data_IF_963916512713
#
_entry.id   IF_963916512713
#
_cell.length_a   1.000
_cell.length_b   1.000
_cell.length_c   1.000
_cell.angle_alpha   90.00
_cell.angle_beta   90.00
_cell.angle_gamma   90.00
#
_symmetry.space_group_name_H-M   'P 1'
#
loop_
_entity.id
_entity.type
_entity.pdbx_description
1 polymer ?
#
# COMPACT_ATOMS: atom_id res chain seq x y z
N UNK A 1 -6.86 -7.49 11.98
CA UNK A 1 -5.61 -7.90 12.05
C UNK A 1 -4.88 -8.87 10.54
N UNK A 2 -4.59 -8.57 9.81
CA UNK A 2 -4.26 -9.26 8.38
C UNK A 2 -2.85 -10.66 9.38
N UNK A 3 -3.29 -11.31 8.83
CA UNK A 3 -2.26 -12.47 9.17
C UNK A 3 -1.13 -13.14 7.69
N UNK A 4 -0.29 -12.64 7.55
CA UNK A 4 0.64 -12.92 6.67
C UNK A 4 1.49 -14.03 7.03
N UNK A 5 2.41 -15.02 6.37
CA UNK A 5 2.97 -16.05 6.62
C UNK A 5 4.35 -15.50 6.96
N UNK A 6 4.82 -15.63 8.55
CA UNK A 6 6.07 -15.47 8.84
C UNK A 6 7.04 -16.48 8.52
N UNK A 7 6.81 -17.26 7.47
CA UNK A 7 8.06 -17.90 7.10
C UNK A 7 9.84 -17.52 6.70
N UNK A 8 10.70 -17.80 7.40
CA UNK A 8 12.09 -17.61 6.85
C UNK A 8 12.04 -16.12 7.61
N UNK A 9 12.66 -15.90 8.83
CA UNK A 9 12.85 -14.75 8.80
C UNK A 9 13.75 -14.15 8.80
N UNK A 10 14.21 -12.52 8.16
CA UNK A 10 16.14 -12.31 7.79
C UNK A 10 16.17 -10.93 8.89
N UNK A 11 15.10 -10.78 8.99
CA UNK A 11 15.28 -9.58 10.33
C UNK A 11 13.77 -9.15 11.30
N UNK A 12 13.51 -9.32 12.55
CA UNK A 12 12.78 -9.28 13.50
C UNK A 12 12.99 -8.10 14.18
N UNK A 13 12.05 -7.60 14.81
CA UNK A 13 12.04 -6.72 16.35
C UNK A 13 13.29 -5.55 15.94
N UNK A 14 13.35 -5.23 15.03
CA UNK A 14 14.20 -4.30 14.89
C UNK A 14 13.21 -2.92 15.24
N UNK A 15 13.81 -1.83 15.84
CA UNK A 15 13.34 -0.65 16.47
C UNK A 15 13.36 0.28 15.49
N UNK A 16 12.30 1.00 14.29
CA UNK A 16 11.91 1.13 13.58
C UNK A 16 13.27 2.94 13.64
N UNK A 17 13.12 3.34 15.00
CA UNK A 17 14.02 4.77 15.36
C UNK A 17 15.43 4.53 15.09
N UNK A 18 15.73 3.10 14.81
CA UNK A 18 17.24 3.31 14.79
C UNK A 18 17.62 2.87 13.10
N UNK A 19 16.86 3.22 12.40
CA UNK A 19 16.90 3.32 10.73
C UNK A 19 16.43 3.93 10.42
N UNK A 20 17.03 4.12 9.08
CA UNK A 20 16.13 5.00 7.94
C UNK A 20 15.15 4.52 7.11
N UNK A 21 14.23 4.41 7.41
CA UNK A 21 13.23 3.31 6.72
C UNK A 21 12.91 3.44 4.91
N UNK A 22 13.09 5.18 4.56
CA UNK A 22 13.36 5.10 3.53
C UNK A 22 14.84 4.14 2.56
N UNK A 23 15.71 4.21 3.42
CA UNK A 23 16.91 4.12 2.49
C UNK A 23 16.77 1.89 2.84
N UNK A 24 15.80 1.51 4.09
CA UNK A 24 15.77 0.40 4.04
C UNK A 24 14.72 -0.09 2.90
N UNK A 25 13.51 0.45 2.80
CA UNK A 25 12.84 0.15 1.52
C UNK A 25 13.69 0.21 0.16
N UNK A 26 14.71 1.29 0.00
CA UNK A 26 15.27 1.33 -1.33
C UNK A 26 16.24 0.00 -1.14
N UNK A 27 16.75 -0.20 -0.10
CA UNK A 27 17.96 -1.33 -0.03
C UNK A 27 17.22 -2.54 -0.41
N UNK A 28 16.15 -2.79 -0.09
CA UNK A 28 15.41 -4.13 -0.67
C UNK A 28 15.25 -3.91 -1.89
N UNK A 29 14.68 -3.27 -2.18
CA UNK A 29 14.63 -3.02 -4.14
C UNK A 29 15.65 -3.04 -4.88
N UNK A 30 16.50 -2.05 -4.31
CA UNK A 30 17.74 -2.18 -4.95
C UNK A 30 19.05 -4.08 -4.99
N UNK A 31 18.73 -4.80 -3.82
CA UNK A 31 19.16 -6.01 -3.59
C UNK A 31 18.46 -7.21 -4.04
N UNK A 32 17.18 -6.67 -4.92
CA UNK A 32 16.41 -7.41 -5.45
C UNK A 32 15.58 -8.74 -4.81
N UNK A 33 15.64 -8.16 -3.23
CA UNK A 33 14.54 -8.45 -2.28
C UNK A 33 13.31 -9.17 -2.99
N UNK A 34 12.77 -10.03 -2.01
CA UNK A 34 11.53 -11.16 -2.46
C UNK A 34 11.19 -11.59 -0.84
N UNK A 35 10.04 -11.18 -0.51
CA UNK A 35 9.22 -11.25 0.41
C UNK A 35 8.48 -10.19 0.80
N UNK A 36 8.51 -10.19 2.13
CA UNK A 36 7.87 -8.76 2.43
C UNK A 36 8.23 -7.99 3.67
N UNK A 37 8.18 -6.55 3.75
CA UNK A 37 8.60 -5.95 5.05
C UNK A 37 7.27 -5.39 5.31
N UNK A 38 7.32 -5.51 6.88
CA UNK A 38 6.36 -5.61 7.81
C UNK A 38 6.41 -4.35 8.49
N UNK A 39 6.04 -3.07 9.52
CA UNK A 39 6.25 -2.24 10.34
C UNK A 39 5.08 -2.26 11.43
N UNK A 40 5.01 -2.47 12.52
CA UNK A 40 3.78 -2.48 13.88
C UNK A 40 4.37 -1.70 14.65
N UNK A 41 3.31 -1.04 15.32
CA UNK A 41 3.39 0.05 15.86
C UNK A 41 1.88 0.18 16.76
N UNK A 42 1.53 0.50 17.75
CA UNK A 42 0.06 0.40 18.31
C UNK A 42 -0.94 1.28 17.65
N UNK A 43 -1.99 0.44 17.22
CA UNK A 43 -3.37 0.27 16.80
C UNK A 43 -2.76 -0.03 14.86
N UNK A 44 -1.72 0.33 15.17
CA UNK A 44 -1.23 0.39 13.16
C UNK A 44 -0.19 -0.51 12.93
N UNK A 45 -0.72 -0.94 11.55
CA UNK A 45 0.30 -2.45 10.70
C UNK A 45 0.74 -1.93 9.41
N UNK A 46 2.08 -2.21 8.78
CA UNK A 46 1.97 -1.65 7.53
C UNK A 46 2.72 -2.63 6.94
N UNK A 47 2.47 -3.11 5.95
CA UNK A 47 3.02 -4.30 4.80
C UNK A 47 3.51 -3.85 3.52
N UNK A 48 4.48 -4.05 3.12
CA UNK A 48 5.50 -4.20 1.68
C UNK A 48 5.89 -5.12 1.09
N UNK A 49 4.98 -5.90 0.15
CA UNK A 49 4.99 -7.15 -0.72
C UNK A 49 6.71 -6.69 -1.60
N UNK A 50 7.36 -7.25 -1.82
CA UNK A 50 8.34 -7.53 -2.58
C UNK A 50 8.41 -8.59 -3.66
N UNK A 51 8.86 -8.74 -4.79
CA UNK A 51 9.39 -9.68 -5.67
C UNK A 51 10.69 -9.06 -6.75
N UNK A 52 11.28 -10.24 -6.30
CA UNK A 52 12.90 -9.70 -7.70
C UNK A 52 12.97 -8.11 -7.13
N UNK A 53 12.92 -7.69 -6.21
CA UNK A 53 13.21 -5.79 -5.90
C UNK A 53 12.32 -5.49 -6.18
N UNK A 54 11.18 -5.45 -7.00
CA UNK A 54 9.79 -4.83 -7.71
C UNK A 54 8.96 -4.67 -6.10
N UNK A 55 8.49 -3.43 -5.41
CA UNK A 55 7.81 -3.15 -4.63
C UNK A 55 6.06 -3.76 -5.00
N UNK A 56 5.87 -4.96 -5.09
CA UNK A 56 4.41 -5.26 -5.55
C UNK A 56 3.16 -4.41 -5.48
N UNK A 57 2.79 -4.28 -3.88
CA UNK A 57 2.08 -3.33 -3.27
C UNK A 57 2.45 -2.75 -1.16
N UNK A 58 1.78 -2.21 -1.27
CA UNK A 58 2.10 -1.59 0.10
C UNK A 58 0.42 -1.09 0.51
N UNK A 59 0.33 -1.61 1.77
CA UNK A 59 -1.03 -1.69 2.71
C UNK A 59 -0.56 -1.35 3.79
N UNK A 60 -1.46 -0.90 4.51
CA UNK A 60 -1.54 0.14 5.94
C UNK A 60 -3.20 0.06 6.41
N UNK A 61 -3.04 -0.49 7.98
CA UNK A 61 -4.40 -0.64 8.73
C UNK A 61 -4.23 0.14 9.83
N UNK A 62 -4.74 1.16 9.54
CA UNK A 62 -4.99 2.29 10.98
C UNK A 62 -6.77 2.45 11.56
N UNK A 63 -6.35 1.64 12.98
CA UNK A 63 -7.92 1.52 13.56
C UNK A 63 -8.68 0.77 12.81
N UNK A 64 -8.36 0.21 11.58
CA UNK A 64 -9.43 -0.68 10.98
C UNK A 64 -9.43 -0.40 9.63
N UNK A 65 -9.17 0.98 9.40
CA UNK A 65 -8.96 1.55 7.96
C UNK A 65 -7.94 1.35 7.14
N UNK A 66 -7.68 0.37 5.87
CA UNK A 66 -7.04 -0.06 5.16
C UNK A 66 -6.67 1.29 4.01
N UNK A 67 -5.07 1.57 3.89
CA UNK A 67 -4.76 2.30 3.07
C UNK A 67 -3.97 1.56 2.40
N UNK A 68 -3.98 2.24 0.83
CA UNK A 68 -2.86 0.98 -0.43
C UNK A 68 -2.10 2.00 -0.94
N UNK A 69 -1.15 1.21 -1.28
CA UNK A 69 -0.19 2.06 -2.87
C UNK A 69 0.94 2.69 -1.77
N UNK A 70 0.51 4.31 -1.96
CA UNK A 70 1.02 5.23 -1.48
C UNK A 70 0.55 6.64 -0.74
N UNK A 71 -0.71 5.99 -0.41
CA UNK A 71 -1.14 6.53 0.86
C UNK A 71 -0.40 5.61 2.12
N UNK A 72 -0.53 4.27 1.74
CA UNK A 72 0.25 3.48 3.02
C UNK A 72 1.43 3.86 3.10
N UNK A 73 2.95 4.07 2.03
CA UNK A 73 3.64 4.64 2.47
C UNK A 73 3.98 5.90 3.30
N UNK A 74 3.04 6.98 2.65
CA UNK A 74 3.22 8.50 3.67
C UNK A 74 2.17 7.97 5.14
N UNK A 75 1.46 7.15 5.36
CA UNK A 75 1.16 7.00 6.67
C UNK A 75 2.42 6.09 7.31
N UNK A 76 2.90 5.34 6.61
CA UNK A 76 3.74 4.40 7.30
C UNK A 76 5.05 5.32 7.86
N UNK A 77 5.99 6.44 6.72
CA UNK A 77 6.66 7.33 7.42
C UNK A 77 6.08 8.05 8.90
N UNK A 78 4.87 8.89 8.43
CA UNK A 78 4.01 9.44 9.86
C UNK A 78 4.13 8.70 10.88
N UNK A 79 3.81 7.58 10.68
CA UNK A 79 3.93 7.08 12.11
C UNK A 79 4.98 6.26 12.70
N UNK A 80 5.63 5.86 11.71
CA UNK A 80 7.55 5.66 12.23
C UNK A 80 8.00 6.92 12.99
N UNK A 81 7.54 8.17 12.19
CA UNK A 81 8.05 9.64 13.39
C UNK A 81 7.41 9.72 14.57
N UNK A 82 6.27 9.43 14.49
CA UNK A 82 5.55 9.68 15.46
C UNK A 82 5.86 8.67 16.37
N UNK A 83 5.65 7.99 16.47
CA UNK A 83 4.92 6.30 17.04
C UNK A 83 6.27 4.65 17.37
N UNK A 84 7.60 5.49 16.89
CA UNK A 84 8.38 4.11 16.90
C UNK A 84 8.34 3.13 16.22
N UNK A 85 8.26 2.38 16.95
CA UNK A 85 7.72 1.05 16.37
C UNK A 85 8.66 0.81 16.24
N UNK A 86 8.50 -0.83 15.57
CA UNK A 86 8.80 -2.42 15.06
C UNK A 86 9.08 -2.46 13.85
N UNK A 87 10.64 -3.35 13.08
CA UNK A 87 10.41 -3.40 11.81
C UNK A 87 10.26 -5.22 11.76
N UNK A 88 10.22 -5.84 10.83
CA UNK A 88 10.34 -7.46 10.32
C UNK A 88 10.52 -7.25 9.11
N UNK A 89 11.13 -8.59 8.48
CA UNK A 89 11.37 -8.26 7.19
C UNK A 89 11.49 -10.11 7.28
N UNK A 90 10.93 -10.82 5.90
CA UNK A 90 10.56 -12.04 6.04
C UNK A 90 10.67 -12.44 4.51
N UNK A 91 11.81 -13.81 4.36
CA UNK A 91 11.74 -13.71 2.94
C UNK A 91 11.35 -14.85 2.58
N UNK A 92 10.35 -14.54 0.70
CA UNK A 92 10.29 -15.60 0.73
C UNK A 92 10.67 -16.44 -1.05
N UNK A 93 9.80 -17.40 -1.61
CA UNK A 93 9.98 -17.49 -2.79
C UNK A 93 9.07 -16.38 -3.76
N UNK A 94 9.18 -16.63 -5.01
CA UNK A 94 8.81 -15.10 -6.07
C UNK A 94 7.05 -15.61 -5.82
N UNK A 95 6.92 -17.09 -5.71
CA UNK A 95 5.69 -17.59 -5.74
C UNK A 95 4.73 -17.34 -4.72
N UNK A 96 5.39 -17.32 -3.36
CA UNK A 96 4.69 -17.42 -2.32
C UNK A 96 4.69 -15.69 -1.54
N UNK A 97 5.46 -14.73 -2.25
CA UNK A 97 5.28 -13.39 -2.22
C UNK A 97 3.93 -13.00 -3.52
N UNK A 98 3.65 -13.68 -4.62
CA UNK A 98 2.22 -13.63 -5.12
C UNK A 98 1.18 -14.03 -4.01
N UNK A 99 1.30 -14.92 -3.50
CA UNK A 99 0.48 -15.43 -2.08
C UNK A 99 -0.01 -14.67 -1.51
N UNK A 100 1.18 -13.70 -0.77
CA UNK A 100 1.13 -12.86 -0.08
C UNK A 100 0.38 -11.83 -0.12
N UNK A 101 0.16 -11.41 -1.65
CA UNK A 101 -0.20 -10.57 -2.40
C UNK A 101 -1.58 -10.58 -2.30
N UNK A 102 -2.24 -12.02 -2.77
CA UNK A 102 -3.39 -12.59 -2.78
C UNK A 102 -3.85 -11.84 -1.24
N UNK A 103 -3.38 -12.36 -0.21
CA UNK A 103 -3.96 -12.19 1.06
C UNK A 103 -3.88 -10.75 1.49
N UNK A 104 -3.04 -9.87 0.73
CA UNK A 104 -2.99 -8.12 0.71
C UNK A 104 -4.36 -7.73 0.51
N UNK A 105 -4.49 -7.58 -1.09
CA UNK A 105 -5.09 -7.01 -1.80
C UNK A 105 -5.73 -7.66 -3.02
N UNK A 106 -5.72 -8.81 -2.57
CA UNK A 106 -6.40 -10.30 -3.96
C UNK A 106 -7.55 -9.77 -4.12
N UNK A 107 -8.31 -10.44 -5.15
CA UNK A 107 -9.64 -10.45 -4.86
C UNK A 107 -10.44 -11.75 -4.31
N UNK A 108 -11.36 -11.51 -3.38
CA UNK A 108 -12.04 -12.66 -2.57
C UNK A 108 -13.15 -13.46 -3.43
N UNK A 109 -12.66 -14.33 -3.53
CA UNK A 109 -13.69 -15.48 -4.72
C UNK A 109 -14.50 -16.32 -2.92
N UNK A 110 -14.24 -16.11 -1.81
CA UNK A 110 -15.10 -16.00 -0.71
C UNK A 110 -14.32 -15.70 0.13
N UNK A 111 -15.42 -14.76 1.42
CA UNK A 111 -15.09 -14.23 2.13
C UNK A 111 -15.83 -14.49 3.91
N UNK A 112 -15.36 -15.31 4.09
CA UNK A 112 -15.62 -16.09 5.31
C UNK A 112 -16.62 -16.69 5.79
N UNK A 113 -16.88 -17.88 4.50
CA UNK A 113 -17.94 -18.93 4.74
C UNK A 113 -17.62 -20.25 5.62
N UNK A 114 -18.81 -20.56 6.37
CA UNK A 114 -18.41 -21.36 7.74
C UNK A 114 -18.14 -22.25 6.45
N UNK A 115 -16.83 -23.03 7.00
CA UNK A 115 -16.33 -24.73 6.50
C UNK A 115 -17.55 -25.70 6.47
N UNK A 116 -18.36 -25.76 7.49
CA UNK A 116 -19.41 -26.61 7.50
C UNK A 116 -20.55 -26.65 6.23
N UNK A 117 -20.37 -24.97 6.09
CA UNK A 117 -21.67 -24.67 4.83
C UNK A 117 -21.65 -24.64 3.52
N UNK A 118 -20.00 -24.88 3.71
CA UNK A 118 -19.12 -25.15 1.93
C UNK A 118 -18.96 -26.00 1.48
N UNK A 119 -19.28 -26.78 0.18
CA UNK A 119 -18.88 -27.49 -0.74
C UNK A 119 -17.51 -27.21 -1.15
N UNK A 120 -16.29 -28.40 0.03
CA UNK A 120 -15.31 -27.99 -0.34
C UNK A 120 -14.60 -28.17 -1.52
N UNK A 121 -15.32 -29.64 -1.31
CA UNK A 121 -14.57 -30.24 -3.39
C UNK A 121 -14.51 -29.44 -4.50
N UNK A 122 -16.03 -28.55 -4.60
CA UNK A 122 -16.57 -28.01 -5.31
C UNK A 122 -15.25 -26.48 -5.71
N UNK A 123 -15.12 -25.89 -4.07
CA UNK A 123 -14.08 -25.09 -4.16
C UNK A 123 -12.64 -25.31 -4.25
N UNK A 124 -12.31 -26.58 -3.92
CA UNK A 124 -10.83 -26.49 -4.57
C UNK A 124 -10.79 -27.11 -5.79
N UNK A 125 -12.01 -27.69 -6.88
CA UNK A 125 -12.27 -27.96 -8.25
C UNK A 125 -12.65 -26.31 -8.50
N UNK A 126 -12.76 -25.61 -8.12
CA UNK A 126 -13.08 -24.27 -8.51
C UNK A 126 -11.71 -23.27 -9.06
N UNK A 127 -10.58 -23.54 -7.90
CA UNK A 127 -9.44 -22.84 -7.89
C UNK A 127 -8.06 -23.56 -9.01
N UNK A 128 -8.51 -25.10 -8.84
CA UNK A 128 -7.99 -25.92 -9.74
C UNK A 128 -8.15 -25.56 -11.09
N UNK A 129 -9.77 -25.27 -11.66
CA UNK A 129 -9.86 -25.25 -12.64
C UNK A 129 -10.13 -23.44 -13.46
N UNK A 130 -9.98 -22.71 -12.45
CA UNK A 130 -9.30 -21.20 -12.98
C UNK A 130 -7.91 -20.85 -12.87
N UNK A 131 -7.46 -21.86 -12.96
CA UNK A 131 -5.63 -21.82 -12.63
C UNK A 131 -5.46 -20.63 -11.60
N UNK A 132 -6.32 -21.10 -10.28
CA UNK A 132 -5.65 -19.18 -10.04
C UNK A 132 -4.68 -19.46 -9.18
N UNK A 133 -3.78 -18.24 -9.07
CA UNK A 133 -2.80 -18.03 -8.11
C UNK A 133 -3.44 -17.11 -6.55
N UNK A 134 -2.97 -17.32 -5.90
CA UNK A 134 -3.16 -17.32 -4.22
C UNK A 134 -3.43 -18.04 -2.80
N UNK A 135 -4.53 -18.24 -1.96
CA UNK A 135 -4.00 -18.67 -0.93
C UNK A 135 -6.04 -19.07 -0.48
N UNK A 136 -6.02 -20.20 -0.30
CA UNK A 136 -7.23 -20.73 0.57
C UNK A 136 -6.66 -21.02 2.07
N UNK A 137 -7.58 -19.80 2.94
CA UNK A 137 -7.63 -19.72 4.32
C UNK A 137 -8.26 -20.53 5.10
N UNK A 138 -8.24 -21.01 6.18
CA UNK A 138 -9.22 -21.84 7.19
C UNK A 138 -8.86 -20.79 8.84
N UNK A 139 -9.66 -20.50 9.06
CA UNK A 139 -9.65 -19.99 10.27
C UNK A 139 -10.52 -19.57 11.52
N UNK A 140 -10.21 -19.68 12.55
CA UNK A 140 -10.78 -19.76 13.74
C UNK A 140 -10.68 -17.97 14.40
N UNK A 141 -11.18 -17.98 15.60
CA UNK A 141 -10.47 -16.68 16.17
C UNK A 141 -9.03 -17.10 16.88
N UNK A 142 -8.73 -18.15 16.69
CA UNK A 142 -7.44 -18.38 17.95
C UNK A 142 -6.53 -19.63 16.93
N UNK A 143 -6.77 -19.92 16.03
CA UNK A 143 -6.26 -20.89 14.97
C UNK A 143 -6.64 -20.48 13.23
N UNK A 144 -5.21 -20.37 12.61
CA UNK A 144 -4.90 -20.39 11.01
C UNK A 144 -4.26 -21.26 10.72
N UNK A 145 -4.83 -21.61 9.17
CA UNK A 145 -4.28 -22.13 8.30
C UNK A 145 -4.20 -21.56 6.96
N UNK A 146 -3.38 -22.04 6.45
CA UNK A 146 -3.36 -21.37 5.23
C UNK A 146 -2.72 -22.59 3.61
N UNK A 147 -3.58 -22.70 2.53
CA UNK A 147 -2.95 -23.88 1.36
C UNK A 147 -2.99 -22.73 0.04
N UNK A 148 -1.64 -22.33 -0.26
CA UNK A 148 -0.54 -21.69 -0.86
C UNK A 148 -1.08 -22.23 -2.70
N UNK A 149 -1.63 -21.29 -3.61
CA UNK A 149 -1.73 -21.88 -4.41
C UNK A 149 -1.13 -21.45 -6.11
N UNK A 150 -0.19 -21.91 -7.03
CA UNK A 150 0.12 -21.05 -8.23
C UNK A 150 -0.05 -22.44 -9.52
N UNK A 151 -1.25 -21.53 -10.09
CA UNK A 151 -1.78 -21.80 -11.61
C UNK A 151 -2.62 -23.02 -11.33
N UNK A 152 -3.54 -23.15 -10.12
CA UNK A 152 -4.55 -24.07 -9.64
C UNK A 152 -3.86 -24.99 -8.90
N UNK A 153 -2.42 -25.43 -9.04
CA UNK A 153 -1.89 -26.52 -7.79
C UNK A 153 -1.18 -25.61 -6.70
N UNK A 154 -2.13 -26.28 -5.37
CA UNK A 154 -0.73 -26.20 -4.12
C UNK A 154 0.50 -26.30 -4.57
N UNK A 155 1.07 -25.20 -3.58
CA UNK A 155 2.61 -24.79 -3.67
C UNK A 155 3.03 -25.15 -2.45
N UNK A 156 2.44 -25.14 -0.98
CA UNK A 156 2.88 -25.03 0.17
C UNK A 156 1.66 -24.84 1.17
N UNK A 157 2.24 -25.13 2.58
CA UNK A 157 1.09 -25.21 3.45
C UNK A 157 1.63 -24.15 4.92
N UNK A 158 1.22 -23.48 5.57
CA UNK A 158 1.76 -22.93 6.80
C UNK A 158 0.40 -23.08 7.57
N UNK A 159 0.59 -22.11 8.84
CA UNK A 159 0.27 -22.30 10.10
C UNK A 159 0.25 -21.56 11.27
N UNK A 160 -0.26 -20.42 12.24
CA UNK A 160 0.00 -20.30 13.22
C UNK A 160 1.46 -20.30 13.82
N UNK A 161 1.18 -21.87 14.18
CA UNK A 161 2.59 -21.81 14.71
C UNK A 161 3.89 -22.61 13.85
N UNK A 162 3.68 -22.41 12.55
CA UNK A 162 4.86 -22.79 11.74
C UNK A 162 5.79 -21.68 11.45
N UNK A 163 7.30 -22.62 11.70
CA UNK A 163 8.52 -21.49 11.64
C UNK A 163 9.03 -21.88 9.91
N UNK A 164 7.95 -22.46 9.42
CA UNK A 164 8.64 -22.80 7.76
C UNK A 164 7.58 -23.55 6.24
N UNK A 165 7.18 -22.99 5.40
CA UNK A 165 6.29 -23.30 4.36
C UNK A 165 6.40 -25.09 4.23
N UNK A 166 5.61 -25.63 4.82
CA UNK A 166 5.15 -27.13 5.02
C UNK A 166 4.52 -27.71 3.56
N UNK A 167 4.96 -28.78 3.47
CA UNK A 167 4.43 -30.55 2.33
C UNK A 167 3.23 -30.68 2.40
N UNK A 168 2.88 -30.76 4.02
CA UNK A 168 1.65 -31.70 3.82
C UNK A 168 0.53 -30.42 4.09
N UNK A 169 -0.99 -31.16 3.94
CA UNK A 169 -2.29 -30.38 4.45
C UNK A 169 -2.87 -30.60 6.00
N UNK A 170 -1.93 -31.55 6.27
CA UNK A 170 -2.55 -32.27 7.63
C UNK A 170 -2.97 -31.22 9.04
N UNK A 171 -2.03 -30.31 8.74
CA UNK A 171 -2.55 -28.87 9.76
C UNK A 171 -3.68 -28.09 9.51
N UNK A 172 -3.90 -28.17 8.19
CA UNK A 172 -4.90 -27.36 7.83
C UNK A 172 -5.98 -28.14 7.83
N UNK A 173 -6.17 -29.32 7.23
CA UNK A 173 -7.19 -30.27 7.62
C UNK A 173 -8.13 -30.14 9.21
N UNK A 174 -6.66 -30.07 10.00
CA UNK A 174 -7.31 -29.63 11.36
C UNK A 174 -7.85 -28.50 11.85
N UNK A 175 -7.37 -27.64 11.29
CA UNK A 175 -8.00 -26.04 11.66
C UNK A 175 -9.43 -25.99 10.79
N UNK A 176 -9.42 -26.70 9.65
CA UNK A 176 -10.60 -26.73 8.88
C UNK A 176 -12.21 -27.32 9.51
N UNK A 177 -11.29 -28.53 10.35
CA UNK A 177 -12.37 -29.21 11.47
C UNK A 177 -12.74 -28.56 12.73
N UNK A 178 -12.50 -27.52 12.94
CA UNK A 178 -12.68 -27.12 14.16
C UNK A 178 -14.07 -26.51 14.26
N UNK A 179 -15.00 -26.38 15.15
CA UNK A 179 -16.15 -25.66 15.62
C UNK A 179 -16.02 -24.06 14.89
N UNK A 180 -17.26 -23.72 14.37
CA UNK A 180 -16.64 -22.17 13.48
C UNK A 180 -15.73 -21.86 12.56
N UNK A 181 -15.26 -23.08 12.23
CA UNK A 181 -13.81 -22.48 11.11
C UNK A 181 -14.57 -21.74 9.80
N UNK A 182 -13.70 -20.77 9.87
CA UNK A 182 -14.61 -20.11 8.24
C UNK A 182 -13.29 -19.85 7.20
N UNK A 183 -13.90 -20.32 5.80
CA UNK A 183 -13.12 -20.28 4.78
C UNK A 183 -12.91 -18.57 4.21
N UNK A 184 -11.91 -18.33 3.95
CA UNK A 184 -11.43 -17.34 3.03
C UNK A 184 -10.62 -18.08 1.63
N UNK A 185 -10.85 -17.33 0.59
CA UNK A 185 -10.15 -18.07 -0.64
C UNK A 185 -9.66 -16.71 -1.31
N UNK A 186 -8.74 -15.94 -1.61
CA UNK A 186 -8.25 -14.90 -2.25
C UNK A 186 -7.44 -15.36 -3.25
N UNK A 187 -7.28 -14.58 -4.32
CA UNK A 187 -6.69 -15.01 -5.74
C UNK A 187 -6.26 -13.61 -6.21
N UNK A 188 -5.57 -13.44 -7.39
CA UNK A 188 -4.39 -12.42 -7.56
C UNK A 188 -3.68 -12.87 -8.96
N UNK A 189 -3.06 -11.67 -9.64
CA UNK A 189 -3.04 -12.12 -10.80
C UNK A 189 -1.43 -12.70 -10.89
N UNK A 190 -0.73 -12.80 -12.08
CA UNK A 190 0.10 -13.72 -12.38
C UNK A 190 1.72 -13.01 -11.84
N UNK A 191 2.47 -13.70 -11.55
CA UNK A 191 3.65 -12.72 -11.01
C UNK A 191 4.39 -11.82 -11.79
N UNK A 192 4.35 -12.18 -13.42
CA UNK A 192 4.23 -11.47 -14.24
C UNK A 192 3.90 -10.43 -14.54
N UNK A 193 2.27 -10.10 -14.35
CA UNK A 193 1.26 -9.24 -14.28
C UNK A 193 1.84 -7.91 -13.45
N UNK A 194 1.84 -8.64 -12.04
CA UNK A 194 2.16 -7.77 -10.72
C UNK A 194 3.27 -7.29 -11.34
N UNK A 195 4.39 -8.13 -11.09
CA UNK A 195 5.85 -7.11 -11.92
C UNK A 195 6.19 -6.12 -13.25
N UNK A 196 4.60 -5.88 -13.65
CA UNK A 196 4.51 -4.79 -14.65
C UNK A 196 4.98 -2.98 -13.73
N UNK A 197 4.37 -3.52 -12.08
CA UNK A 197 3.92 -2.32 -11.66
C UNK A 197 5.24 -2.22 -10.48
N UNK A 198 6.09 -1.44 -10.22
CA UNK A 198 7.03 -1.22 -9.02
C UNK A 198 6.55 0.45 -8.30
N UNK A 199 6.05 -0.14 -7.30
CA UNK A 199 5.80 1.43 -6.59
C UNK A 199 6.80 1.72 -5.97
N UNK A 200 7.87 1.00 -5.76
CA UNK A 200 9.31 1.99 -5.69
C UNK A 200 9.74 3.03 -6.50
N UNK A 201 9.49 2.96 -7.82
CA UNK A 201 9.46 3.80 -8.91
C UNK A 201 8.53 4.29 -9.06
N UNK A 202 7.94 4.33 -8.62
CA UNK A 202 6.39 5.80 -8.76
C UNK A 202 6.39 6.51 -7.87
N UNK A 203 7.32 6.40 -6.82
CA UNK A 203 7.28 7.51 -5.31
C UNK A 203 8.40 8.22 -5.08
N UNK A 204 8.76 9.08 -4.67
CA UNK A 204 10.14 9.42 -4.35
C UNK A 204 10.03 9.42 -2.92
N UNK A 205 10.30 7.89 -1.96
CA UNK A 205 10.67 7.90 -0.79
C UNK A 205 11.27 8.73 0.08
N UNK A 206 12.52 9.88 -0.33
CA UNK A 206 12.88 10.75 0.28
C UNK A 206 12.16 11.95 0.60
N UNK A 207 11.60 12.70 -0.61
CA UNK A 207 10.60 13.12 -0.69
C UNK A 207 9.63 13.07 0.44
N UNK A 208 8.81 12.08 0.65
CA UNK A 208 7.85 11.59 1.24
C UNK A 208 8.40 12.04 2.46
N UNK A 209 9.64 11.32 2.93
CA UNK A 209 9.59 11.40 4.11
C UNK A 209 10.40 12.48 4.99
N UNK A 210 11.08 13.27 4.19
CA UNK A 210 11.10 14.48 4.10
C UNK A 210 9.91 15.48 4.51
N UNK A 211 9.12 15.49 3.62
CA UNK A 211 7.34 15.79 3.91
C UNK A 211 6.76 15.59 5.12
N UNK A 212 7.28 14.05 5.41
CA UNK A 212 6.72 13.44 7.14
C UNK A 212 7.43 14.25 7.99
N UNK A 213 8.97 14.18 8.04
CA UNK A 213 9.65 14.75 9.20
C UNK A 213 9.03 16.66 9.38
N UNK A 214 8.57 17.25 8.00
CA UNK A 214 7.94 18.04 7.92
C UNK A 214 7.12 18.60 8.74
N UNK A 215 5.86 17.92 8.76
CA UNK A 215 4.75 17.79 9.11
C UNK A 215 4.67 17.42 10.29
N UNK A 216 5.46 16.44 10.72
CA UNK A 216 5.46 16.50 12.51
C UNK A 216 6.02 16.97 13.06
N UNK A 217 7.53 17.75 12.67
CA UNK A 217 7.97 18.97 13.67
C UNK A 217 7.33 19.77 13.52
N UNK A 218 6.14 20.29 12.97
CA UNK A 218 5.22 21.41 13.29
C UNK A 218 3.95 20.78 14.64
N UNK A 219 4.00 19.54 14.84
CA UNK A 219 3.17 19.05 15.72
C UNK A 219 3.98 18.77 17.35
N UNK A 220 5.19 18.90 17.14
CA UNK A 220 5.77 19.29 18.76
C UNK A 220 4.75 20.36 19.48
N UNK A 221 5.14 19.43 20.74
CA UNK A 221 4.83 21.35 21.70
C UNK A 221 5.50 21.73 21.56
N UNK A 222 4.94 23.30 21.34
CA UNK A 222 5.44 24.44 21.06
C UNK A 222 5.77 25.16 22.89
N UNK A 223 6.75 24.35 23.11
CA UNK A 223 7.29 24.88 24.45
C UNK A 223 8.43 26.32 23.59
N UNK A 224 8.28 27.71 23.92
CA UNK A 224 8.92 28.74 23.51
C UNK A 224 8.80 29.17 22.02
N UNK A 225 8.24 29.63 21.83
CA UNK A 225 8.21 31.19 20.93
C UNK A 225 6.99 31.80 20.40
N UNK A 226 6.86 32.90 21.87
CA UNK A 226 5.80 33.95 21.08
C UNK A 226 6.84 35.31 20.46
N UNK A 227 6.33 35.66 19.91
CA UNK A 227 6.94 36.80 18.86
C UNK A 227 7.86 36.59 17.50
N UNK A 228 6.95 36.85 16.70
CA UNK A 228 7.14 37.80 15.54
C UNK A 228 6.17 37.42 14.64
N UNK A 229 5.45 38.67 14.02
CA UNK A 229 4.76 39.02 12.64
C UNK A 229 5.72 39.33 11.32
N UNK A 230 5.10 39.19 10.53
CA UNK A 230 5.01 39.43 8.91
C UNK A 230 6.04 38.98 8.01
N UNK A 231 6.52 38.04 7.51
CA UNK A 231 7.08 37.34 6.35
C UNK A 231 5.77 36.64 5.64
N UNK A 232 4.65 36.55 5.16
CA UNK A 232 3.67 35.88 4.62
C UNK A 232 2.93 35.91 3.30
N UNK A 233 3.54 37.01 2.52
CA UNK A 233 3.42 37.21 1.00
C UNK A 233 4.68 36.40 -0.08
N UNK A 234 5.48 36.31 0.10
CA UNK A 234 6.45 36.00 -0.98
C UNK A 234 6.66 34.21 -0.68
N UNK A 235 6.20 33.23 0.61
CA UNK A 235 6.40 32.15 1.27
C UNK A 235 4.79 31.76 0.64
N UNK A 236 3.96 32.46 0.34
CA UNK A 236 2.54 31.85 -0.52
C UNK A 236 2.77 31.39 -2.08
N UNK A 237 3.58 32.01 -2.62
CA UNK A 237 3.61 32.31 -3.94
C UNK A 237 4.47 31.12 -4.34
N UNK A 238 5.27 30.80 -3.95
CA UNK A 238 6.38 29.48 -4.12
C UNK A 238 6.11 27.94 -3.43
N UNK A 239 5.33 28.55 -2.49
CA UNK A 239 4.52 26.92 -2.11
C UNK A 239 3.46 26.81 -3.12
N UNK A 240 2.68 27.43 -3.69
CA UNK A 240 2.12 27.28 -4.67
C UNK A 240 2.92 26.62 -6.13
N UNK A 241 3.26 27.01 -6.24
CA UNK A 241 4.42 26.72 -7.87
C UNK A 241 5.05 25.53 -7.28
N UNK A 242 5.33 24.96 -6.14
CA UNK A 242 5.93 23.60 -5.75
C UNK A 242 4.68 22.88 -5.69
N UNK A 243 3.48 23.04 -5.26
CA UNK A 243 2.59 22.30 -5.60
C UNK A 243 1.82 21.98 -6.51
N UNK A 244 1.78 22.76 -8.07
CA UNK A 244 1.54 22.77 -9.14
C UNK A 244 2.69 22.01 -9.65
N UNK A 245 4.00 21.84 -9.50
CA UNK A 245 4.56 20.77 -10.10
C UNK A 245 4.44 19.59 -9.73
N UNK A 246 4.22 19.47 -8.49
CA UNK A 246 3.77 18.42 -7.46
C UNK A 246 2.70 17.37 -8.54
N UNK A 247 1.35 18.82 -8.40
CA UNK A 247 0.19 17.96 -9.32
C UNK A 247 0.58 17.36 -10.92
N UNK A 248 1.44 18.22 -11.25
CA UNK A 248 2.00 18.03 -12.42
C UNK A 248 2.95 16.73 -12.62
N UNK A 249 3.44 16.88 -11.53
CA UNK A 249 3.84 15.01 -11.55
C UNK A 249 3.46 13.83 -11.66
N UNK A 250 2.26 14.37 -10.45
CA UNK A 250 1.77 12.98 -10.40
C UNK A 250 0.54 12.81 -11.31
N UNK A 251 0.19 13.76 -12.19
CA UNK A 251 -0.73 13.37 -13.07
C UNK A 251 0.42 12.99 -14.46
N UNK A 252 1.52 13.72 -14.29
CA UNK A 252 2.85 12.53 -15.45
C UNK A 252 2.69 11.13 -15.21
N UNK A 253 2.84 10.44 -13.78
CA UNK A 253 2.85 9.67 -13.05
C UNK A 253 1.97 8.36 -14.02
N UNK A 254 0.77 8.88 -14.30
CA UNK A 254 -0.55 8.04 -15.01
C UNK A 254 -0.40 8.87 -16.15
N UNK A 255 -0.89 9.56 -16.97
CA UNK A 255 -0.34 10.31 -18.01
C UNK A 255 0.80 10.82 -19.02
N UNK A 256 1.79 10.40 -18.26
CA UNK A 256 3.02 10.72 -18.91
C UNK A 256 3.19 12.29 -19.39
N UNK A 257 4.04 12.45 -20.45
CA UNK A 257 3.48 14.04 -21.04
C UNK A 257 2.33 14.80 -21.13
N UNK A 258 1.19 13.79 -21.60
CA UNK A 258 -0.15 14.30 -21.15
C UNK A 258 -0.56 15.06 -20.29
N UNK A 259 -0.64 14.11 -18.79
CA UNK A 259 -0.71 14.45 -17.72
C UNK A 259 -0.33 15.59 -17.21
N UNK A 260 0.99 15.97 -17.24
CA UNK A 260 1.93 17.43 -17.03
C UNK A 260 1.29 18.62 -17.95
N UNK A 261 0.63 18.42 -19.01
CA UNK A 261 0.26 19.52 -19.95
C UNK A 261 -1.43 19.93 -20.08
N UNK A 262 -1.56 18.68 -19.33
CA UNK A 262 -3.20 18.58 -18.76
C UNK A 262 -3.56 19.79 -17.10
N UNK A 263 -2.24 18.96 -16.30
CA UNK A 263 -2.67 20.20 -15.23
C UNK A 263 -1.77 21.50 -15.61
N UNK A 264 -0.89 22.30 -16.30
CA UNK A 264 -0.36 23.09 -16.64
C UNK A 264 -1.41 24.27 -17.21
N UNK A 265 -2.60 23.39 -18.59
CA UNK A 265 -3.12 24.31 -18.93
C UNK A 265 -4.12 24.50 -18.04
N UNK A 266 -4.92 23.96 -17.66
CA UNK A 266 -6.07 23.88 -16.29
C UNK A 266 -5.61 25.04 -15.24
N UNK A 267 -3.99 24.93 -14.78
CA UNK A 267 -3.73 26.36 -14.11
C UNK A 267 -3.75 27.92 -14.99
N UNK A 268 -3.25 27.79 -16.45
CA UNK A 268 -3.48 28.96 -16.97
C UNK A 268 -4.58 29.13 -17.13
N UNK A 269 -5.70 28.70 -17.80
CA UNK A 269 -6.77 28.71 -18.19
C UNK A 269 -7.62 30.08 -16.64
N UNK A 270 -7.17 29.20 -15.29
CA UNK A 270 -8.01 29.93 -14.61
C UNK A 270 -7.29 31.12 -13.89
N UNK A 271 -5.96 31.54 -14.64
CA UNK A 271 -5.67 32.72 -13.84
C UNK A 271 -4.65 32.38 -13.04
N UNK A 272 -3.91 31.53 -12.97
CA UNK A 272 -2.62 30.95 -12.08
C UNK A 272 -2.83 29.96 -10.85
N UNK A 273 -1.80 29.60 -10.00
CA UNK A 273 -2.27 28.85 -9.16
C UNK A 273 -2.32 29.37 -7.70
N UNK A 274 -2.98 30.57 -7.56
CA UNK A 274 -3.31 31.01 -6.27
C UNK A 274 -4.57 30.75 -6.14
N UNK A 275 -5.80 30.19 -7.62
CA UNK A 275 -6.93 29.55 -7.58
C UNK A 275 -6.92 28.19 -6.78
N UNK A 276 -6.15 27.28 -6.51
CA UNK A 276 -5.61 26.42 -5.48
C UNK A 276 -6.42 26.82 -3.83
N UNK A 277 -6.42 27.94 -3.48
CA UNK A 277 -6.12 28.41 -2.34
C UNK A 277 -8.05 28.39 -2.16
N UNK A 278 -8.65 28.92 -2.88
CA UNK A 278 -10.43 29.06 -3.23
C UNK A 278 -10.61 27.82 -3.02
N UNK A 279 -11.55 27.13 -2.63
CA UNK A 279 -12.29 25.11 -1.90
C UNK A 279 -13.31 25.00 -3.40
N UNK A 280 -13.90 26.01 -3.76
CA UNK A 280 -14.82 25.97 -4.94
C UNK A 280 -14.59 26.04 -6.18
N UNK A 281 -12.73 27.12 -6.37
CA UNK A 281 -12.14 26.62 -7.60
C UNK A 281 -11.22 25.57 -7.53
N UNK A 282 -10.70 24.95 -6.48
CA UNK A 282 -10.21 23.65 -6.45
C UNK A 282 -11.02 22.80 -6.39
N UNK A 283 -12.25 22.60 -6.47
CA UNK A 283 -12.81 21.44 -6.48
C UNK A 283 -13.71 21.33 -8.12
N UNK A 284 -13.60 22.81 -8.94
CA UNK A 284 -13.82 22.37 -10.28
C UNK A 284 -12.93 22.38 -11.15
N UNK A 285 -11.32 22.76 -10.40
CA UNK A 285 -9.92 22.27 -11.42
C UNK A 285 -9.68 21.08 -11.35
N UNK A 286 -9.92 20.44 -10.13
CA UNK A 286 -9.75 18.61 -10.19
C UNK A 286 -11.04 17.82 -11.25
N UNK A 287 -12.36 18.76 -11.12
CA UNK A 287 -13.23 17.86 -11.71
C UNK A 287 -12.59 18.34 -13.22
N UNK A 288 -12.21 19.18 -13.64
CA UNK A 288 -11.50 19.32 -15.12
C UNK A 288 -10.35 18.46 -15.67
N UNK A 289 -9.68 18.79 -14.58
CA UNK A 289 -7.99 17.54 -14.78
C UNK A 289 -8.57 16.12 -14.91
N UNK A 290 -9.78 16.03 -14.41
CA UNK A 290 -10.52 14.86 -13.90
C UNK A 290 -11.12 13.95 -15.84
N UNK A 291 -11.66 14.93 -16.26
CA UNK A 291 -12.11 15.33 -17.46
C UNK A 291 -11.55 15.16 -18.73
N UNK A 292 -10.71 15.62 -18.49
CA UNK A 292 -9.67 16.23 -19.56
C UNK A 292 -8.59 14.78 -19.52
N UNK A 293 -8.44 13.93 -18.49
CA UNK A 293 -7.62 12.76 -18.20
C UNK A 293 -8.46 11.68 -18.90
N UNK A 294 -9.30 11.46 -18.45
CA UNK A 294 -10.59 10.35 -19.41
C UNK A 294 -10.14 10.66 -20.83
N UNK A 295 -10.58 11.82 -21.15
CA UNK A 295 -11.07 11.77 -22.79
C UNK A 295 -9.17 11.89 -23.13
N UNK A 296 -8.22 12.19 -22.56
CA UNK A 296 -6.74 11.38 -23.31
C UNK A 296 -6.41 10.11 -23.12
N UNK A 297 -6.88 9.30 -22.00
CA UNK A 297 -6.82 7.79 -21.66
C UNK A 297 -7.76 7.25 -20.94
N UNK A 298 -8.76 6.47 -21.35
CA UNK A 298 -9.78 6.05 -20.51
C UNK A 298 -9.61 4.90 -19.51
N UNK A 299 -8.43 4.24 -20.17
CA UNK A 299 -7.93 3.11 -19.34
C UNK A 299 -7.00 3.61 -18.11
N UNK A 300 -6.64 4.69 -18.02
CA UNK A 300 -5.50 5.28 -16.96
C UNK A 300 -6.31 5.17 -15.55
N UNK A 301 -5.77 4.60 -14.66
CA UNK A 301 -6.14 4.96 -13.39
C UNK A 301 -6.74 6.15 -12.70
N UNK A 302 -7.27 7.10 -13.64
CA UNK A 302 -7.70 8.56 -13.28
C UNK A 302 -8.30 8.72 -12.01
N UNK A 303 -9.18 7.68 -11.38
CA UNK A 303 -9.42 7.86 -9.76
C UNK A 303 -8.62 8.33 -9.07
N UNK A 304 -7.18 6.80 -9.01
CA UNK A 304 -6.50 6.75 -8.45
C UNK A 304 -5.52 8.28 -8.41
N UNK A 305 -5.63 8.68 -9.59
CA UNK A 305 -4.82 10.19 -9.91
C UNK A 305 -5.26 11.39 -8.85
N UNK A 306 -6.39 11.66 -9.16
CA UNK A 306 -6.80 12.42 -8.39
C UNK A 306 -7.15 12.59 -7.26
N UNK A 307 -7.56 11.27 -6.55
CA UNK A 307 -7.48 10.93 -5.38
C UNK A 307 -5.81 11.29 -4.72
N UNK A 308 -4.93 10.97 -5.40
CA UNK A 308 -3.54 11.21 -5.09
C UNK A 308 -3.41 13.45 -5.21
N UNK A 309 -3.78 13.84 -5.95
CA UNK A 309 -3.79 15.14 -6.11
C UNK A 309 -4.46 15.99 -5.30
N UNK A 310 -5.87 15.47 -4.94
CA UNK A 310 -6.40 16.30 -3.78
C UNK A 310 -5.65 15.59 -2.34
N UNK A 311 -5.19 14.54 -2.05
CA UNK A 311 -4.29 14.14 -0.73
C UNK A 311 -2.95 15.28 -0.79
N UNK A 312 -2.07 15.32 -1.93
CA UNK A 312 -1.44 16.49 -2.15
C UNK A 312 -1.39 17.73 -1.69
N UNK A 313 -3.02 18.04 -2.53
CA UNK A 313 -3.40 19.63 -1.58
C UNK A 313 -4.12 19.73 -0.28
N UNK A 314 -4.67 18.87 -0.01
CA UNK A 314 -5.13 18.51 1.69
C UNK A 314 -3.48 18.73 2.54
N UNK A 315 -2.64 18.20 2.31
CA UNK A 315 -1.59 18.00 3.05
C UNK A 315 -0.32 19.40 2.99
N UNK A 316 -0.97 20.35 1.90
CA UNK A 316 -0.30 21.67 1.48
C UNK A 316 -0.75 22.79 2.17
N UNK A 317 -2.28 22.74 1.96
CA UNK A 317 -3.44 23.63 2.22
C UNK A 317 -3.65 23.53 3.93
N UNK A 318 -3.60 22.49 4.27
CA UNK A 318 -4.21 22.51 5.66
C UNK A 318 -3.06 23.36 6.72
N UNK A 319 -2.87 24.79 6.65
CA UNK A 319 -2.35 25.28 7.68
C UNK A 319 -3.57 26.81 8.32
#
# INVERSE_FOLDING_TARGET
MRFLPKANPLYEKIAASKVVVPEVLEKLGKGGFTGYFQYIAPKFEFYGIFAKGKLLCALSSDNGRDKTGFEALVLLFDKVILAGGEINVYRMTADLAVCAHALALGSRMFNGEEVRQVDMKSVLARVKGQNANGVVRFYTSDRSAMIFYKDGLPIGFYHDGAAAIGSSPDESRKVAALPGARLEVCSTKTLEELMQYDLLQMVNLEKLWESARSRNAALAPKEAAVAAGSVVSSVSEQKLLELVDDLSEIAAAYLSRAGRAIVEKRIKERGGSSQLLDDAKLTQFLALVESDALASDAHARIDEMIDLMKSEIAGRLAV
#
